data_IF_706189361605
#
_entry.id   IF_706189361605
#
_cell.length_a   1.000
_cell.length_b   1.000
_cell.length_c   1.000
_cell.angle_alpha   90.00
_cell.angle_beta   90.00
_cell.angle_gamma   90.00
#
_symmetry.space_group_name_H-M   'P 1'
#
loop_
_entity.id
_entity.type
_entity.pdbx_description
1 polymer ?
#
# COMPACT_ATOMS: atom_id res chain seq x y z
N UNK A 1 14.59 -14.70 22.28
CA UNK A 1 13.63 -13.78 22.01
C UNK A 1 12.94 -14.13 20.59
N UNK A 2 11.85 -14.71 20.62
CA UNK A 2 11.37 -15.56 19.02
C UNK A 2 10.89 -13.85 18.71
N UNK A 3 11.39 -13.71 17.67
CA UNK A 3 10.64 -12.29 16.47
C UNK A 3 9.19 -13.00 15.94
N UNK A 4 9.04 -12.54 16.34
CA UNK A 4 7.18 -12.70 15.82
C UNK A 4 7.24 -11.74 14.25
N UNK A 5 7.35 -12.47 13.34
CA UNK A 5 7.16 -12.31 11.85
C UNK A 5 5.81 -11.45 11.75
N UNK A 6 6.39 -9.94 11.00
CA UNK A 6 5.78 -8.94 10.59
C UNK A 6 4.88 -9.13 9.26
N UNK A 7 3.56 -9.09 9.70
CA UNK A 7 2.74 -9.33 8.56
C UNK A 7 2.83 -8.35 7.61
N UNK A 8 2.45 -7.66 6.51
CA UNK A 8 2.49 -6.83 5.34
C UNK A 8 0.83 -6.86 4.45
N UNK A 9 0.65 -5.51 5.02
CA UNK A 9 -0.96 -4.58 4.60
C UNK A 9 -0.49 -4.60 2.95
N UNK A 10 -1.03 -4.94 1.92
CA UNK A 10 -1.42 -4.62 1.04
C UNK A 10 -2.04 -3.81 0.67
N UNK A 11 -1.75 -1.96 -0.03
CA UNK A 11 -2.34 -1.02 -0.14
C UNK A 11 -2.73 -0.99 -1.10
N UNK A 12 -3.69 -0.78 -2.57
CA UNK A 12 -3.41 -0.38 -3.43
C UNK A 12 -3.83 1.23 -3.28
N UNK A 13 -3.37 2.23 -4.39
CA UNK A 13 -2.66 3.53 -4.69
C UNK A 13 -3.38 3.76 -6.18
N UNK A 14 -4.28 5.00 -6.20
CA UNK A 14 -4.42 5.57 -7.41
C UNK A 14 -4.48 6.93 -7.29
N UNK A 15 -4.00 7.62 -6.45
CA UNK A 15 -3.57 8.86 -6.00
C UNK A 15 -5.10 9.54 -5.85
N UNK A 16 -5.88 9.17 -5.76
CA UNK A 16 -7.50 9.88 -5.82
C UNK A 16 -7.44 9.91 -3.83
N UNK A 17 -8.17 10.96 -3.31
CA UNK A 17 -8.38 11.25 -1.98
C UNK A 17 -9.14 10.05 -1.71
N UNK A 18 -10.05 9.01 -1.93
CA UNK A 18 -10.46 7.80 -1.70
C UNK A 18 -9.45 6.95 -0.77
N UNK A 19 -8.21 6.53 -2.19
CA UNK A 19 -6.93 5.32 -1.77
C UNK A 19 -6.63 6.42 -0.65
N UNK A 20 -5.94 7.86 -0.51
CA UNK A 20 -5.53 8.40 0.52
C UNK A 20 -6.19 8.37 2.21
N UNK A 21 -7.55 7.76 1.80
CA UNK A 21 -8.27 7.43 2.90
C UNK A 21 -8.00 5.89 3.53
N UNK A 22 -7.93 5.32 2.70
CA UNK A 22 -8.00 3.51 2.81
C UNK A 22 -6.28 3.59 3.35
N UNK A 23 -5.30 4.53 2.90
CA UNK A 23 -4.10 4.58 3.28
C UNK A 23 -3.63 4.88 4.94
N UNK A 24 -4.24 5.68 4.65
CA UNK A 24 -4.23 6.23 6.32
C UNK A 24 -5.07 5.55 7.63
N UNK A 25 -6.13 4.23 7.23
CA UNK A 25 -6.51 3.81 7.94
C UNK A 25 -5.58 2.36 8.30
N UNK A 26 -5.10 2.22 6.84
CA UNK A 26 -3.99 0.85 6.61
C UNK A 26 -2.84 1.53 7.66
N UNK A 27 -2.18 2.53 7.39
CA UNK A 27 -1.05 3.00 8.25
C UNK A 27 -1.27 2.69 9.94
N UNK A 28 -2.56 3.68 10.40
CA UNK A 28 -3.28 3.20 11.92
C UNK A 28 -3.19 1.96 12.47
N UNK A 29 -3.62 0.74 11.65
CA UNK A 29 -3.41 -0.43 11.77
C UNK A 29 -2.29 -0.97 11.87
N UNK A 30 -1.69 -0.83 10.73
CA UNK A 30 -0.08 -1.09 10.92
C UNK A 30 1.09 -1.21 11.55
N UNK A 31 0.77 0.32 12.26
CA UNK A 31 1.57 0.84 13.24
C UNK A 31 0.74 0.38 14.98
N UNK A 32 -0.43 0.00 14.91
CA UNK A 32 -0.99 -0.83 16.36
C UNK A 32 -0.26 -2.25 16.27
N UNK A 33 0.01 -2.56 15.43
CA UNK A 33 0.28 -4.43 14.94
C UNK A 33 1.91 -4.65 14.83
N UNK A 34 2.46 -3.13 14.87
CA UNK A 34 4.08 -3.28 14.11
C UNK A 34 4.22 -3.89 12.75
N UNK A 35 2.89 -4.04 12.28
CA UNK A 35 2.99 -4.65 10.45
C UNK A 35 4.20 -3.85 9.66
N UNK A 36 4.34 -3.81 8.19
CA UNK A 36 4.61 -3.74 7.61
C UNK A 36 3.17 -3.22 6.36
N UNK A 37 3.77 -1.99 5.25
CA UNK A 37 2.56 -1.45 4.32
C UNK A 37 3.67 -1.74 3.21
N UNK A 38 2.97 -2.15 2.27
CA UNK A 38 3.00 -2.26 0.80
C UNK A 38 2.33 -1.52 -0.20
N UNK A 39 2.68 -0.54 -0.80
CA UNK A 39 2.04 0.43 -1.47
C UNK A 39 1.87 -0.83 -3.26
N UNK A 40 0.62 -0.16 -3.30
CA UNK A 40 0.53 -0.77 -5.03
C UNK A 40 0.09 0.41 -5.72
N UNK A 41 0.60 0.64 -6.90
CA UNK A 41 -0.14 1.32 -7.84
C UNK A 41 0.01 0.57 -9.04
N UNK A 42 -1.24 0.54 -9.78
CA UNK A 42 -1.22 -0.10 -11.06
C UNK A 42 -0.92 0.83 -12.31
N UNK A 43 0.04 0.70 -12.81
CA UNK A 43 -0.13 1.43 -14.59
C UNK A 43 -0.58 0.51 -15.50
N UNK A 44 -1.64 1.03 -16.58
CA UNK A 44 -2.29 0.31 -17.90
C UNK A 44 -0.78 0.18 -18.67
N UNK A 45 -0.90 -1.03 -19.11
CA UNK A 45 0.01 -1.05 -20.49
C UNK A 45 0.22 -0.08 -21.50
N UNK A 46 -1.23 0.40 -22.10
CA UNK A 46 -1.59 1.24 -22.92
C UNK A 46 -1.18 2.52 -22.66
N UNK A 47 -0.83 2.91 -21.62
CA UNK A 47 0.32 4.03 -20.96
C UNK A 47 1.25 4.24 -20.70
N UNK A 48 2.41 3.14 -20.54
CA UNK A 48 3.54 2.84 -20.86
C UNK A 48 4.10 2.31 -21.92
N UNK A 49 3.30 2.15 -22.89
CA UNK A 49 3.44 1.97 -24.89
C UNK A 49 3.47 3.35 -25.27
N UNK A 50 2.87 4.56 -24.42
CA UNK A 50 3.04 6.33 -25.15
C UNK A 50 3.98 6.54 -24.57
N UNK A 51 4.62 6.46 -23.26
CA UNK A 51 5.90 7.15 -23.05
C UNK A 51 7.33 6.42 -23.78
N UNK A 52 7.73 5.22 -23.88
CA UNK A 52 8.29 4.43 -24.62
C UNK A 52 8.41 4.26 -26.31
#
# INVERSE_FOLDING_TARGET
MQTKEKNTILVPVDFSEIAMHALHHAADVAKHFDNNIALLYVIEEAFLSNIF
#
